data_IF_201527069222
#
_entry.id   IF_201527069222
#
_cell.length_a   1.000
_cell.length_b   1.000
_cell.length_c   1.000
_cell.angle_alpha   90.00
_cell.angle_beta   90.00
_cell.angle_gamma   90.00
#
_symmetry.space_group_name_H-M   'P 1'
#
loop_
_entity.id
_entity.type
_entity.pdbx_description
1 polymer ?
#
# COMPACT_ATOMS: atom_id res chain seq x y z
N UNK A 1 -53.16 6.46 54.18
CA UNK A 1 -52.14 5.43 54.68
C UNK A 1 -51.91 4.85 53.24
N UNK A 2 -50.70 5.02 52.32
CA UNK A 2 -50.30 4.75 51.01
C UNK A 2 -48.85 3.48 51.42
N UNK A 3 -48.99 2.75 51.71
CA UNK A 3 -48.06 1.31 51.52
C UNK A 3 -46.84 2.14 50.80
N UNK A 4 -45.46 2.60 50.98
CA UNK A 4 -44.38 3.07 50.01
C UNK A 4 -44.01 1.68 50.07
N UNK A 5 -44.16 0.26 48.50
CA UNK A 5 -43.17 -0.10 47.99
C UNK A 5 -41.66 -0.01 48.10
N UNK A 6 -41.19 0.15 48.98
CA UNK A 6 -39.82 0.15 48.29
C UNK A 6 -39.41 -1.29 47.65
N UNK A 7 -38.88 -0.88 46.69
CA UNK A 7 -38.48 -1.71 45.56
C UNK A 7 -37.26 -2.24 45.98
N UNK A 8 -36.78 -3.23 46.26
CA UNK A 8 -35.11 -3.68 46.52
C UNK A 8 -34.24 -3.22 45.44
N UNK A 9 -33.46 -3.21 44.88
CA UNK A 9 -32.60 -3.53 43.40
C UNK A 9 -32.56 -4.59 43.70
N UNK A 10 -32.89 -4.81 42.06
CA UNK A 10 -32.08 -6.66 41.99
C UNK A 10 -31.16 -6.99 42.25
N UNK A 11 -30.55 -8.44 42.94
CA UNK A 11 -29.19 -8.32 43.35
C UNK A 11 -28.13 -8.60 42.08
N UNK A 12 -27.43 -8.33 42.32
CA UNK A 12 -26.26 -8.10 41.69
C UNK A 12 -25.78 -8.95 40.65
N UNK A 13 -26.42 -10.21 41.05
CA UNK A 13 -26.23 -11.25 40.44
C UNK A 13 -27.04 -11.22 39.17
N UNK A 14 -28.04 -10.98 39.17
CA UNK A 14 -29.02 -10.35 38.07
C UNK A 14 -28.12 -10.60 36.81
N UNK A 15 -27.28 -9.71 36.67
CA UNK A 15 -26.14 -8.78 35.90
C UNK A 15 -25.73 -10.31 35.12
N UNK A 16 -25.57 -11.41 35.75
CA UNK A 16 -24.88 -12.21 35.17
C UNK A 16 -25.74 -13.22 34.36
N UNK A 17 -27.23 -13.00 34.22
CA UNK A 17 -27.96 -13.48 33.22
C UNK A 17 -28.23 -12.54 32.25
N UNK A 18 -27.76 -11.22 32.20
CA UNK A 18 -27.81 -10.22 31.17
C UNK A 18 -26.46 -10.91 30.55
N UNK A 19 -25.25 -11.26 30.88
CA UNK A 19 -24.09 -11.09 30.00
C UNK A 19 -24.50 -11.98 28.75
N UNK A 20 -25.08 -13.09 28.97
CA UNK A 20 -24.98 -14.29 27.76
C UNK A 20 -26.35 -13.94 26.62
N UNK A 21 -26.91 -12.78 26.73
CA UNK A 21 -27.27 -12.05 25.88
C UNK A 21 -27.25 -10.41 25.31
N UNK A 22 -25.93 -10.29 25.90
CA UNK A 22 -25.48 -9.10 25.46
C UNK A 22 -24.38 -10.01 23.72
N UNK A 23 -24.41 -8.50 23.39
CA UNK A 23 -23.51 -8.82 22.02
C UNK A 23 -21.72 -8.49 22.58
N UNK A 24 -20.43 -9.00 21.71
CA UNK A 24 -19.42 -8.37 22.54
C UNK A 24 -19.00 -6.81 22.89
N UNK A 25 -20.18 -6.23 21.64
CA UNK A 25 -19.23 -4.87 21.71
C UNK A 25 -20.72 -3.90 23.03
N UNK A 26 -21.26 -4.54 23.11
CA UNK A 26 -22.05 -4.30 24.48
C UNK A 26 -21.55 -4.75 25.82
N UNK A 27 -21.33 -6.20 25.57
CA UNK A 27 -20.44 -6.23 26.88
C UNK A 27 -18.93 -5.31 27.49
N UNK A 28 -18.20 -4.96 26.30
CA UNK A 28 -17.51 -4.32 26.23
C UNK A 28 -17.74 -2.65 26.73
N UNK A 29 -18.52 -2.16 26.43
CA UNK A 29 -19.24 -0.67 26.62
C UNK A 29 -19.70 -1.12 28.40
N UNK A 30 -20.75 -1.98 29.06
CA UNK A 30 -21.41 -2.65 30.32
C UNK A 30 -19.70 -2.67 30.75
N UNK A 31 -18.58 -3.09 30.81
CA UNK A 31 -17.46 -3.28 31.66
C UNK A 31 -16.76 -1.91 31.90
N UNK A 32 -17.25 -0.42 31.17
CA UNK A 32 -16.30 0.27 31.69
C UNK A 32 -17.21 1.96 32.45
N UNK A 33 -18.22 0.58 33.25
CA UNK A 33 -19.46 1.89 33.93
C UNK A 33 -18.93 1.52 35.41
N UNK A 34 -18.47 0.74 35.88
CA UNK A 34 -17.84 0.87 37.05
C UNK A 34 -16.93 -0.36 37.59
N UNK A 35 -16.14 -0.37 38.73
CA UNK A 35 -15.27 -1.87 38.67
C UNK A 35 -15.82 -3.48 38.62
N UNK A 36 -17.29 -3.19 39.53
CA UNK A 36 -17.48 -4.43 39.58
C UNK A 36 -18.66 -4.72 38.28
N UNK A 37 -18.62 -3.74 37.41
CA UNK A 37 -19.27 -4.26 36.40
C UNK A 37 -18.35 -4.70 34.98
N UNK A 38 -16.88 -4.16 35.04
CA UNK A 38 -15.82 -4.53 35.07
C UNK A 38 -15.82 -5.66 35.31
N UNK A 39 -15.33 -6.49 36.55
CA UNK A 39 -14.93 -7.57 36.92
C UNK A 39 -16.53 -8.51 36.41
N UNK A 40 -17.60 -8.33 36.41
CA UNK A 40 -18.23 -9.44 36.15
C UNK A 40 -18.55 -9.26 34.14
N UNK A 41 -18.57 -8.42 33.76
CA UNK A 41 -18.39 -8.28 32.15
C UNK A 41 -17.08 -8.92 31.90
N UNK A 42 -16.38 -9.06 32.37
CA UNK A 42 -14.74 -9.16 31.83
C UNK A 42 -14.84 -10.50 32.01
N UNK A 43 -15.38 -11.21 32.95
CA UNK A 43 -15.28 -12.80 33.39
C UNK A 43 -14.99 -13.91 32.67
N UNK A 44 -13.70 -14.61 32.26
CA UNK A 44 -13.30 -15.60 30.99
C UNK A 44 -14.83 -16.81 30.75
N UNK A 45 -15.35 -16.67 31.52
CA UNK A 45 -16.46 -17.70 31.10
C UNK A 45 -17.81 -17.14 30.30
N UNK A 46 -17.88 -15.55 30.36
CA UNK A 46 -18.36 -15.41 28.91
C UNK A 46 -18.21 -14.93 28.15
N UNK A 47 -16.52 -14.83 28.22
CA UNK A 47 -15.93 -14.38 26.87
C UNK A 47 -15.09 -15.98 26.19
N UNK A 48 -15.18 -16.56 26.96
CA UNK A 48 -14.39 -17.91 26.41
C UNK A 48 -15.26 -18.71 25.54
N UNK A 49 -16.62 -18.32 25.34
CA UNK A 49 -17.44 -19.20 24.17
C UNK A 49 -17.46 -18.34 22.83
N UNK A 50 -17.59 -16.55 22.77
CA UNK A 50 -17.48 -15.46 22.33
C UNK A 50 -16.12 -15.62 21.68
N UNK A 51 -15.10 -15.79 22.13
CA UNK A 51 -13.63 -15.92 21.67
C UNK A 51 -13.90 -17.21 21.30
N UNK A 52 -13.56 -17.97 21.12
CA UNK A 52 -13.64 -19.36 20.58
C UNK A 52 -14.39 -19.38 19.05
N UNK A 53 -15.25 -18.94 19.03
CA UNK A 53 -16.48 -18.56 18.12
C UNK A 53 -16.08 -17.74 16.49
N UNK A 54 -15.28 -16.02 17.43
CA UNK A 54 -14.86 -15.12 16.74
C UNK A 54 -13.75 -15.39 16.14
N UNK A 55 -12.26 -16.13 16.87
CA UNK A 55 -11.13 -16.28 16.94
C UNK A 55 -10.33 -17.49 17.36
N UNK A 56 -10.94 -18.69 16.49
CA UNK A 56 -10.64 -19.84 16.92
C UNK A 56 -9.08 -20.24 17.12
N UNK A 57 -8.13 -19.87 16.40
CA UNK A 57 -6.43 -19.15 16.68
C UNK A 57 -6.17 -18.76 18.08
N UNK A 58 -6.82 -17.45 18.11
CA UNK A 58 -6.30 -16.83 19.50
C UNK A 58 -6.59 -17.14 20.71
N UNK A 59 -7.96 -17.95 20.52
CA UNK A 59 -8.50 -18.23 21.58
C UNK A 59 -7.34 -19.83 22.45
N UNK A 60 -6.64 -20.51 21.33
CA UNK A 60 -5.53 -21.58 21.96
C UNK A 60 -4.43 -20.62 22.54
N UNK A 61 -4.11 -19.31 22.55
CA UNK A 61 -3.30 -18.78 23.13
C UNK A 61 -3.71 -18.26 24.56
N UNK A 62 -4.84 -18.62 25.06
CA UNK A 62 -5.09 -18.79 26.56
C UNK A 62 -4.07 -19.69 27.33
N UNK A 63 -3.98 -21.04 27.44
CA UNK A 63 -3.33 -22.05 27.77
C UNK A 63 -2.01 -21.74 27.58
N UNK A 64 -1.13 -21.44 26.71
CA UNK A 64 -0.39 -21.31 26.11
C UNK A 64 0.54 -20.35 26.57
N UNK A 65 -0.04 -19.42 27.15
CA UNK A 65 1.10 -18.49 28.19
C UNK A 65 0.73 -18.96 29.83
N UNK A 66 1.75 -18.22 30.27
CA UNK A 66 1.66 -18.34 31.62
C UNK A 66 2.39 -16.63 32.48
N UNK A 67 1.26 -16.26 32.81
CA UNK A 67 0.26 -16.43 33.70
C UNK A 67 -0.95 -16.68 32.30
N UNK A 68 -2.12 -17.42 32.46
CA UNK A 68 -3.14 -17.35 31.11
C UNK A 68 -4.05 -16.23 30.73
N UNK A 69 -3.90 -15.55 29.39
CA UNK A 69 -4.11 -14.68 29.28
C UNK A 69 -5.71 -14.57 29.08
N UNK A 70 -6.67 -13.76 29.34
CA UNK A 70 -8.01 -13.35 29.64
C UNK A 70 -8.74 -13.52 28.08
N UNK A 71 -9.95 -14.52 28.04
CA UNK A 71 -10.49 -14.33 26.58
C UNK A 71 -10.95 -13.10 25.86
N UNK A 72 -11.45 -12.22 26.83
CA UNK A 72 -11.34 -10.71 26.51
C UNK A 72 -10.56 -10.01 25.72
N UNK A 73 -9.42 -10.11 26.04
CA UNK A 73 -8.53 -9.56 25.82
C UNK A 73 -7.55 -9.95 24.55
N UNK A 74 -7.78 -11.48 24.21
CA UNK A 74 -7.55 -12.24 22.94
C UNK A 74 -8.81 -11.97 21.93
N UNK A 75 -9.87 -11.70 22.13
CA UNK A 75 -10.92 -10.89 21.62
C UNK A 75 -10.87 -9.70 20.82
N UNK A 76 -10.44 -8.84 21.92
CA UNK A 76 -10.34 -7.44 21.70
C UNK A 76 -9.10 -7.12 20.94
N UNK A 77 -7.74 -8.06 20.90
CA UNK A 77 -6.86 -8.19 19.75
C UNK A 77 -7.31 -8.83 18.20
N UNK A 78 -7.81 -9.65 18.65
CA UNK A 78 -8.74 -10.09 17.20
C UNK A 78 -9.67 -9.46 15.85
N UNK A 79 -10.59 -8.67 16.61
CA UNK A 79 -11.32 -7.81 16.16
C UNK A 79 -10.45 -6.02 16.19
N UNK A 80 -9.19 -5.71 16.98
CA UNK A 80 -8.33 -4.84 16.70
C UNK A 80 -8.09 -5.29 15.38
N UNK A 81 -7.59 -6.26 15.21
CA UNK A 81 -6.90 -6.48 13.70
C UNK A 81 -7.58 -6.96 12.79
N UNK A 82 -8.81 -7.30 13.29
CA UNK A 82 -9.56 -7.11 11.72
C UNK A 82 -9.72 -5.78 11.38
N UNK A 83 -10.16 -5.15 12.28
CA UNK A 83 -10.53 -3.63 12.07
C UNK A 83 -9.29 -2.48 11.56
N UNK A 84 -8.26 -3.35 11.44
CA UNK A 84 -6.79 -2.71 10.99
C UNK A 84 -7.12 -3.16 9.37
N UNK A 85 -7.33 -4.58 9.19
CA UNK A 85 -7.45 -4.97 7.76
C UNK A 85 -8.69 -4.28 6.74
N UNK A 86 -9.70 -3.77 7.69
CA UNK A 86 -10.66 -3.22 6.79
C UNK A 86 -10.23 -1.20 6.92
N UNK A 87 -9.06 -0.62 7.56
CA UNK A 87 -9.16 0.12 7.35
C UNK A 87 -8.50 1.23 5.95
N UNK A 88 -9.03 2.26 5.52
CA UNK A 88 -8.98 2.64 4.70
C UNK A 88 -7.52 3.40 4.80
N UNK A 89 -6.22 2.99 4.26
CA UNK A 89 -4.94 3.69 3.93
C UNK A 89 -5.33 5.17 4.35
N UNK A 90 -4.41 5.81 5.29
CA UNK A 90 -4.33 7.46 5.86
C UNK A 90 -4.40 7.93 3.93
N UNK A 91 -4.85 9.29 3.58
CA UNK A 91 -4.67 9.68 2.48
C UNK A 91 -3.09 10.26 2.44
N UNK A 92 -2.56 10.01 0.77
CA UNK A 92 -1.22 10.38 0.45
C UNK A 92 -0.94 11.81 1.28
N UNK A 93 -0.25 12.37 2.06
CA UNK A 93 0.56 13.36 2.36
C UNK A 93 1.24 14.26 0.90
N UNK A 94 1.57 13.63 0.06
CA UNK A 94 2.43 13.61 -1.15
C UNK A 94 0.71 13.73 -2.17
N UNK A 95 1.01 14.96 -3.62
CA UNK A 95 0.16 14.93 -4.64
C UNK A 95 1.16 14.62 -5.54
N UNK A 96 0.43 14.55 -6.89
CA UNK A 96 1.23 14.34 -8.36
C UNK A 96 1.58 15.83 -8.47
N UNK A 97 1.34 17.07 -7.82
CA UNK A 97 1.93 18.58 -8.45
C UNK A 97 3.00 19.05 -7.20
N UNK A 98 3.05 17.74 -6.46
CA UNK A 98 4.66 18.42 -5.74
C UNK A 98 5.82 17.58 -6.05
N UNK A 99 5.51 16.96 -7.51
CA UNK A 99 6.18 15.93 -8.17
C UNK A 99 6.90 16.45 -9.53
N UNK A 100 8.30 16.34 -9.69
CA UNK A 100 8.67 16.18 -10.88
C UNK A 100 9.41 14.58 -11.38
N UNK A 101 9.16 14.38 -12.34
CA UNK A 101 9.73 12.71 -13.30
C UNK A 101 10.54 13.33 -14.06
N UNK A 102 12.16 13.14 -13.61
CA UNK A 102 12.80 12.90 -14.81
C UNK A 102 13.47 11.66 -14.83
N UNK A 103 13.81 11.34 -16.04
CA UNK A 103 14.14 10.16 -16.87
C UNK A 103 14.76 10.30 -18.01
N UNK A 104 15.79 9.18 -17.84
CA UNK A 104 17.48 9.43 -19.42
C UNK A 104 17.04 8.26 -19.42
N UNK A 105 17.39 7.87 -20.82
CA UNK A 105 17.87 7.05 -21.58
C UNK A 105 19.02 7.27 -22.43
N UNK A 106 20.23 6.29 -22.00
CA UNK A 106 21.85 6.41 -22.93
C UNK A 106 22.08 5.35 -23.46
N UNK A 107 22.65 5.56 -24.45
CA UNK A 107 23.25 4.28 -25.19
C UNK A 107 24.64 3.88 -23.88
N UNK A 108 25.42 2.86 -23.25
CA UNK A 108 25.90 2.85 -22.19
C UNK A 108 27.18 2.86 -22.73
N UNK A 109 27.93 3.04 -23.84
CA UNK A 109 29.23 2.95 -24.44
C UNK A 109 29.44 4.28 -24.54
N UNK A 110 28.79 5.33 -24.91
CA UNK A 110 29.35 6.73 -25.05
C UNK A 110 28.81 7.98 -23.97
N UNK A 111 27.79 7.26 -23.39
CA UNK A 111 26.84 8.65 -22.06
C UNK A 111 26.03 9.48 -23.39
N UNK A 112 25.90 8.83 -24.37
CA UNK A 112 24.92 10.18 -25.65
C UNK A 112 23.08 9.99 -25.08
N UNK A 113 22.91 11.00 -24.33
CA UNK A 113 21.65 10.98 -24.45
C UNK A 113 20.62 10.23 -25.43
N UNK A 114 19.99 9.83 -25.59
CA UNK A 114 19.24 8.58 -26.52
C UNK A 114 17.58 9.97 -26.86
N UNK A 115 17.05 10.09 -25.20
CA UNK A 115 15.52 10.63 -24.63
C UNK A 115 16.01 11.21 -23.07
N UNK A 116 15.69 12.53 -23.14
CA UNK A 116 15.68 13.20 -21.53
C UNK A 116 14.69 13.40 -21.82
N UNK A 117 13.48 13.18 -21.16
CA UNK A 117 12.36 13.85 -20.48
C UNK A 117 11.99 14.17 -18.90
N UNK A 118 11.42 15.68 -18.39
CA UNK A 118 11.20 16.14 -17.63
C UNK A 118 10.21 16.65 -17.60
N UNK A 119 9.34 16.40 -16.88
CA UNK A 119 7.65 16.52 -16.51
C UNK A 119 7.41 16.58 -15.27
N UNK A 120 6.82 17.68 -15.09
CA UNK A 120 5.83 18.06 -14.12
C UNK A 120 4.32 16.62 -13.38
N UNK A 121 4.76 16.47 -12.17
CA UNK A 121 3.74 15.55 -12.13
C UNK A 121 2.41 15.72 -12.68
N UNK A 122 1.91 17.44 -12.17
CA UNK A 122 0.83 17.76 -12.88
C UNK A 122 0.42 17.88 -14.08
N UNK A 123 1.11 17.22 -14.91
CA UNK A 123 0.87 17.29 -16.37
C UNK A 123 0.57 15.73 -17.13
N UNK A 124 1.06 15.02 -16.22
CA UNK A 124 1.31 13.61 -16.15
C UNK A 124 -0.40 13.39 -15.31
N UNK A 125 -1.39 13.00 -16.66
CA UNK A 125 -2.43 12.37 -16.63
C UNK A 125 -2.60 11.15 -16.08
N UNK A 126 -3.29 10.50 -14.75
CA UNK A 126 -3.35 9.14 -14.65
C UNK A 126 -4.66 8.35 -15.60
N UNK A 127 -4.27 6.89 -16.03
CA UNK A 127 -5.66 6.25 -16.55
C UNK A 127 -6.64 6.57 -16.01
N UNK A 128 -7.53 6.05 -16.91
CA UNK A 128 -9.56 6.16 -16.34
C UNK A 128 -9.59 5.46 -15.31
N UNK A 129 -8.74 4.30 -15.12
CA UNK A 129 -8.46 3.53 -13.39
C UNK A 129 -8.05 4.29 -12.24
N UNK A 130 -7.31 5.19 -12.74
CA UNK A 130 -6.44 6.16 -11.66
C UNK A 130 -5.14 5.47 -10.96
N UNK A 131 -4.78 4.18 -12.01
CA UNK A 131 -3.48 4.12 -11.86
C UNK A 131 -2.45 4.82 -11.87
N UNK A 132 -1.26 4.88 -11.38
CA UNK A 132 0.08 5.19 -11.47
C UNK A 132 0.56 4.55 -12.66
N UNK A 133 0.27 5.06 -14.17
CA UNK A 133 0.62 4.80 -15.33
C UNK A 133 0.81 5.85 -16.33
N UNK A 134 1.97 6.29 -17.13
CA UNK A 134 1.80 7.60 -17.69
C UNK A 134 2.39 7.19 -19.18
N UNK A 135 2.07 8.06 -20.19
CA UNK A 135 2.29 7.82 -21.44
C UNK A 135 2.98 9.31 -21.79
N UNK A 136 3.88 9.32 -22.38
CA UNK A 136 4.75 10.83 -23.03
C UNK A 136 5.17 10.23 -24.18
N UNK A 137 4.49 11.22 -24.97
CA UNK A 137 4.60 11.07 -26.59
C UNK A 137 6.21 11.78 -26.84
N UNK A 138 6.72 11.65 -27.76
CA UNK A 138 8.04 12.03 -27.83
C UNK A 138 8.08 12.75 -29.76
N UNK A 139 8.26 14.26 -29.75
CA UNK A 139 8.82 14.78 -30.72
C UNK A 139 9.78 14.80 -31.50
N UNK A 140 10.76 14.55 -30.62
CA UNK A 140 12.12 14.90 -31.09
C UNK A 140 13.08 13.75 -30.27
N UNK A 141 13.48 12.51 -31.33
CA UNK A 141 14.83 11.99 -30.58
C UNK A 141 15.50 11.89 -31.15
N UNK A 142 16.79 11.12 -30.71
CA UNK A 142 17.83 10.58 -32.06
C UNK A 142 17.91 9.20 -32.09
N UNK A 143 17.88 9.23 -33.34
CA UNK A 143 17.90 7.80 -34.02
C UNK A 143 19.23 7.05 -33.28
N UNK A 144 19.36 5.63 -33.14
CA UNK A 144 20.42 4.81 -32.29
C UNK A 144 20.08 3.20 -33.00
N UNK A 145 21.50 3.21 -32.81
CA UNK A 145 21.81 1.69 -33.64
C UNK A 145 21.18 0.67 -32.59
N UNK A 146 20.81 -0.59 -33.27
CA UNK A 146 19.79 -1.96 -32.71
C UNK A 146 20.89 -1.98 -30.88
N UNK A 147 19.60 -2.74 -30.26
CA UNK A 147 18.97 -2.35 -28.82
C UNK A 147 19.68 -2.67 -27.50
N UNK A 148 20.95 -3.14 -27.58
CA UNK A 148 21.78 -4.12 -26.93
C UNK A 148 22.39 -3.93 -25.82
N UNK A 149 22.40 -2.13 -25.43
CA UNK A 149 22.99 -1.32 -24.42
C UNK A 149 22.38 0.05 -24.47
N UNK A 150 21.21 -0.58 -23.41
CA UNK A 150 20.53 0.82 -22.75
C UNK A 150 20.88 0.81 -21.35
N UNK A 151 20.98 2.00 -21.04
CA UNK A 151 21.01 2.35 -20.05
C UNK A 151 19.61 3.31 -19.36
N UNK A 152 19.18 3.25 -18.39
CA UNK A 152 17.64 3.85 -18.26
C UNK A 152 17.79 4.22 -16.91
N UNK A 153 17.28 5.16 -16.48
CA UNK A 153 17.59 6.40 -15.44
C UNK A 153 15.92 6.73 -15.15
N UNK A 154 15.11 6.52 -14.35
CA UNK A 154 14.02 7.40 -13.78
C UNK A 154 14.34 7.76 -12.01
N UNK A 155 13.97 9.00 -12.01
CA UNK A 155 13.75 9.51 -10.83
C UNK A 155 12.53 10.48 -10.37
N UNK A 156 12.08 10.55 -9.55
CA UNK A 156 11.24 11.28 -8.82
C UNK A 156 11.48 12.14 -8.14
N UNK A 157 11.53 13.62 -8.21
CA UNK A 157 12.02 14.42 -7.64
C UNK A 157 10.85 15.62 -6.64
N UNK A 158 11.25 15.72 -5.49
CA UNK A 158 10.28 16.51 -4.86
C UNK A 158 10.25 18.51 -5.10
N UNK A 159 8.88 18.52 -5.00
CA UNK A 159 9.00 20.01 -5.49
C UNK A 159 10.20 20.77 -4.34
N UNK A 160 10.97 22.01 -5.30
CA UNK A 160 11.97 22.84 -4.84
C UNK A 160 12.93 21.89 -4.65
N UNK A 161 13.23 20.69 -5.46
CA UNK A 161 14.71 19.45 -4.90
C UNK A 161 14.91 19.38 -3.87
N UNK A 162 13.91 19.46 -3.01
CA UNK A 162 14.39 18.88 -1.75
C UNK A 162 14.33 17.55 -1.48
N UNK A 163 13.97 16.55 -2.50
CA UNK A 163 14.89 15.50 -2.05
C UNK A 163 14.83 14.61 -3.56
N UNK A 164 15.02 12.92 -3.59
CA UNK A 164 15.18 12.33 -4.80
C UNK A 164 14.81 10.80 -4.66
N UNK A 165 14.28 10.41 -5.13
CA UNK A 165 14.19 9.08 -5.35
C UNK A 165 14.21 8.42 -6.33
N UNK A 166 15.11 7.46 -6.74
CA UNK A 166 15.47 6.52 -8.19
C UNK A 166 14.46 5.50 -8.45
N UNK A 167 13.01 5.69 -9.11
CA UNK A 167 12.81 4.38 -9.31
C UNK A 167 13.27 3.59 -9.79
N UNK A 168 14.25 3.65 -10.98
CA UNK A 168 14.60 2.56 -11.78
C UNK A 168 16.32 3.32 -12.15
N UNK A 169 16.80 2.30 -11.99
CA UNK A 169 18.50 2.42 -12.90
C UNK A 169 18.41 1.01 -13.24
N UNK A 170 18.98 0.88 -14.50
CA UNK A 170 18.89 -0.64 -14.81
C UNK A 170 19.64 -0.23 -16.28
N UNK A 171 20.30 -1.78 -16.75
CA UNK A 171 21.54 -1.69 -18.13
C UNK A 171 20.81 -3.22 -18.46
N UNK A 172 20.26 -3.03 -19.48
CA UNK A 172 20.37 -4.15 -20.62
C UNK A 172 19.71 -4.24 -21.63
N UNK A 173 19.31 -5.23 -22.52
CA UNK A 173 18.82 -5.28 -23.66
C UNK A 173 16.96 -4.83 -23.52
N UNK A 174 16.27 -5.41 -22.18
CA UNK A 174 15.32 -4.65 -22.72
C UNK A 174 14.78 -5.76 -23.25
N UNK A 175 13.33 -6.42 -22.60
CA UNK A 175 13.05 -7.49 -23.43
C UNK A 175 11.78 -7.15 -24.89
N UNK A 176 11.93 -7.42 -25.64
CA UNK A 176 11.80 -7.02 -27.15
C UNK A 176 10.59 -7.92 -27.68
N UNK A 177 9.26 -7.04 -27.49
CA UNK A 177 8.75 -7.85 -28.62
C UNK A 177 8.42 -7.19 -30.37
N UNK A 178 8.82 -8.20 -30.80
CA UNK A 178 9.33 -7.70 -32.37
C UNK A 178 9.44 -6.58 -32.41
N UNK A 179 10.68 -6.25 -31.66
CA UNK A 179 11.90 -5.24 -31.82
C UNK A 179 11.65 -4.10 -32.07
N UNK A 180 10.12 -3.64 -31.88
CA UNK A 180 10.24 -2.01 -31.37
C UNK A 180 9.17 -1.94 -30.62
N UNK A 181 9.07 -2.54 -29.52
CA UNK A 181 8.80 -2.24 -27.49
C UNK A 181 9.82 -3.04 -27.08
N UNK A 182 10.31 -1.44 -26.55
CA UNK A 182 11.08 -2.78 -25.40
C UNK A 182 10.97 -2.61 -23.70
N UNK A 183 11.13 -3.09 -23.17
CA UNK A 183 10.17 -3.52 -21.70
C UNK A 183 11.48 -3.71 -20.72
N UNK A 184 11.61 -2.71 -19.88
CA UNK A 184 12.44 -2.59 -18.66
C UNK A 184 11.23 -2.65 -17.38
N UNK A 185 12.23 -3.48 -16.50
CA UNK A 185 11.41 -3.20 -14.63
C UNK A 185 12.57 -3.24 -13.51
N UNK A 186 12.24 -2.49 -12.65
CA UNK A 186 13.03 -2.70 -11.47
C UNK A 186 12.51 -2.78 -10.38
N UNK A 187 12.48 -3.81 -9.59
CA UNK A 187 11.82 -3.81 -8.19
C UNK A 187 12.23 -2.88 -7.09
N UNK A 188 11.40 -2.36 -6.55
CA UNK A 188 11.59 -1.34 -5.66
C UNK A 188 11.77 -1.62 -4.38
N UNK A 189 12.60 -0.63 -3.42
CA UNK A 189 12.84 -1.67 -2.25
C UNK A 189 11.46 -1.57 -1.46
N UNK A 190 11.58 -2.15 -0.64
CA UNK A 190 10.36 -1.97 0.35
C UNK A 190 10.63 -0.91 1.42
N UNK A 191 9.58 -0.53 1.78
CA UNK A 191 9.01 1.09 2.41
C UNK A 191 8.99 0.25 3.68
N UNK A 192 9.87 1.26 4.50
CA UNK A 192 9.88 -0.37 5.88
C UNK A 192 8.61 0.70 6.82
N UNK A 193 7.86 -0.72 7.62
CA UNK A 193 6.32 -0.25 8.45
C UNK A 193 5.15 -0.14 7.46
N UNK A 194 5.44 -0.50 6.41
CA UNK A 194 4.36 -1.01 5.34
C UNK A 194 4.23 -2.33 4.71
N UNK A 195 3.33 -3.60 5.56
CA UNK A 195 3.10 -4.52 5.12
C UNK A 195 2.98 -5.14 3.78
N UNK A 196 2.58 -3.78 3.06
CA UNK A 196 2.16 -4.20 1.70
C UNK A 196 2.81 -3.80 0.43
N UNK A 197 4.30 -3.34 1.11
CA UNK A 197 5.63 -2.34 0.34
C UNK A 197 6.33 -3.40 -0.76
N UNK A 198 5.84 -4.72 0.01
CA UNK A 198 6.79 -5.82 -0.71
C UNK A 198 6.43 -6.31 -2.16
N UNK A 199 6.97 -6.53 -3.16
CA UNK A 199 6.51 -6.92 -4.85
C UNK A 199 6.19 -5.96 -5.64
N UNK A 200 6.46 -4.41 -5.22
CA UNK A 200 6.56 -3.51 -6.34
C UNK A 200 7.46 -3.20 -7.32
N UNK A 201 7.50 -2.94 -8.30
CA UNK A 201 7.93 -3.19 -9.48
C UNK A 201 7.74 -1.92 -10.78
N UNK A 202 8.82 -0.92 -10.58
CA UNK A 202 8.54 0.17 -11.22
C UNK A 202 8.71 -0.49 -13.19
N UNK A 203 8.37 -0.05 -13.25
CA UNK A 203 7.42 -0.32 -14.78
C UNK A 203 8.26 0.59 -16.16
N UNK A 204 8.66 0.08 -17.26
CA UNK A 204 9.00 1.34 -18.30
C UNK A 204 9.09 0.48 -19.90
N UNK A 205 8.41 0.93 -20.32
CA UNK A 205 8.25 0.54 -21.89
C UNK A 205 8.43 1.95 -23.16
N UNK A 206 9.26 1.14 -23.88
CA UNK A 206 9.36 2.11 -24.83
C UNK A 206 8.42 1.36 -26.36
N UNK A 207 8.15 2.86 -26.91
CA UNK A 207 7.65 2.27 -28.38
C UNK A 207 8.52 2.93 -29.03
N UNK A 208 9.13 2.11 -30.18
CA UNK A 208 10.40 2.66 -31.39
C UNK A 208 9.40 2.49 -32.19
N UNK A 209 10.50 3.36 -33.17
CA UNK A 209 10.13 3.11 -35.13
C UNK A 209 11.17 2.84 -35.56
N UNK A 210 11.40 2.26 -36.44
CA UNK A 210 12.68 2.16 -37.28
C UNK A 210 12.86 3.60 -38.43
N UNK A 211 13.90 3.76 -38.59
CA UNK A 211 14.02 4.92 -39.28
C UNK A 211 14.30 4.86 -40.89
N UNK A 212 13.33 5.45 -41.78
CA UNK A 212 13.48 5.49 -43.22
C UNK A 212 15.16 5.00 -43.63
N UNK A 213 15.58 3.84 -44.18
CA UNK A 213 16.89 3.43 -44.42
C UNK A 213 17.26 2.64 -43.33
N UNK A 214 16.33 1.93 -42.62
CA UNK A 214 17.02 0.85 -41.98
C UNK A 214 17.66 0.72 -41.15
N UNK A 215 17.77 0.01 -40.27
CA UNK A 215 18.91 -0.35 -38.82
C UNK A 215 18.91 0.67 -38.23
N UNK A 216 18.53 1.46 -38.23
CA UNK A 216 18.16 2.66 -36.84
C UNK A 216 17.21 2.58 -36.06
N UNK A 217 16.95 3.13 -34.62
CA UNK A 217 15.38 2.86 -33.61
C UNK A 217 15.35 4.86 -33.62
N UNK A 218 14.58 4.54 -33.50
CA UNK A 218 13.72 6.52 -32.75
C UNK A 218 12.79 5.81 -31.90
N UNK A 219 12.78 6.52 -30.92
CA UNK A 219 11.86 6.34 -29.82
C UNK A 219 11.02 7.33 -29.86
N UNK A 220 9.72 6.72 -29.75
CA UNK A 220 8.10 7.68 -30.25
C UNK A 220 7.60 8.53 -29.16
N UNK A 221 7.96 7.08 -28.25
CA UNK A 221 6.95 7.01 -27.02
C UNK A 221 7.56 6.29 -25.67
N UNK A 222 7.54 6.55 -24.64
CA UNK A 222 7.86 6.34 -23.29
C UNK A 222 6.74 6.08 -22.38
N UNK A 223 6.01 5.12 -21.72
CA UNK A 223 5.11 4.37 -20.66
C UNK A 223 5.92 4.08 -19.67
N UNK A 224 5.94 4.86 -18.36
CA UNK A 224 5.93 4.38 -17.41
C UNK A 224 5.17 4.30 -16.54
N UNK A 225 5.22 3.24 -14.85
CA UNK A 225 4.37 2.96 -14.15
C UNK A 225 4.75 2.07 -13.11
N UNK A 226 4.14 1.85 -11.75
CA UNK A 226 4.50 1.17 -11.06
C UNK A 226 3.30 -0.33 -11.04
N UNK A 227 3.80 -1.53 -10.53
CA UNK A 227 3.23 -3.11 -11.03
C UNK A 227 3.13 -3.26 -9.40
N UNK A 228 2.30 -4.27 -9.15
CA UNK A 228 2.32 -4.79 -8.20
C UNK A 228 2.83 -6.77 -8.71
N UNK A 229 3.82 -7.37 -8.18
CA UNK A 229 4.35 -8.94 -8.59
C UNK A 229 3.37 -9.73 -7.87
N UNK A 230 2.50 -9.37 -7.58
CA UNK A 230 1.37 -10.21 -6.85
C UNK A 230 0.31 -10.15 -7.68
N UNK A 231 -0.45 -9.61 -7.78
CA UNK A 231 -1.17 -9.33 -8.74
C UNK A 231 -0.98 -8.87 -10.34
N UNK A 232 0.12 -8.82 -10.71
CA UNK A 232 0.54 -8.22 -12.09
C UNK A 232 -0.54 -6.81 -12.53
N UNK A 233 -1.17 -5.93 -11.69
CA UNK A 233 -1.58 -4.90 -11.99
C UNK A 233 -1.12 -3.37 -11.51
N UNK A 234 -1.46 -2.47 -12.54
CA UNK A 234 -0.77 -1.58 -11.96
C UNK A 234 -1.14 -0.33 -10.74
N UNK A 235 -0.42 -0.85 -9.72
CA UNK A 235 -1.18 0.67 -8.55
C UNK A 235 -2.03 1.62 -8.75
N UNK A 236 -2.55 1.79 -7.95
CA UNK A 236 -3.52 3.39 -7.85
C UNK A 236 -2.21 4.37 -7.73
N UNK A 237 -2.49 5.90 -8.04
CA UNK A 237 -1.93 7.05 -7.78
C UNK A 237 -1.82 7.30 -6.29
N UNK A 238 -2.66 6.85 -5.35
CA UNK A 238 -2.47 6.89 -3.60
C UNK A 238 -1.76 6.03 -3.68
N UNK A 239 -1.80 4.99 -3.61
CA UNK A 239 -0.54 3.66 -3.19
C UNK A 239 0.99 4.22 -3.50
N UNK A 240 1.02 4.28 -4.81
CA UNK A 240 2.22 4.66 -5.10
C UNK A 240 2.49 6.40 -4.39
N UNK A 241 2.24 7.22 -4.47
CA UNK A 241 1.92 8.44 -3.35
C UNK A 241 2.62 8.10 -2.04
N UNK A 242 1.49 7.42 -1.46
CA UNK A 242 1.81 6.80 0.33
C UNK A 242 3.36 5.73 0.27
N UNK A 243 3.99 5.27 -0.92
CA UNK A 243 5.10 4.38 -1.47
C UNK A 243 6.15 5.73 -1.46
N UNK A 244 5.72 6.54 -1.86
CA UNK A 244 6.95 7.35 -2.43
C UNK A 244 7.36 8.69 -1.39
N UNK A 245 6.02 9.00 -0.37
CA UNK A 245 6.55 9.65 1.02
C UNK A 245 7.01 9.27 2.08
N UNK A 246 7.56 8.00 1.87
CA UNK A 246 8.52 6.91 2.74
C UNK A 246 9.69 7.80 2.54
N UNK A 247 10.10 7.88 1.40
CA UNK A 247 11.60 8.01 0.69
C UNK A 247 11.85 9.82 0.26
N UNK A 248 10.71 10.85 0.18
CA UNK A 248 11.05 12.18 0.04
C UNK A 248 10.62 12.68 0.69
N UNK A 249 9.97 12.39 1.66
CA UNK A 249 9.44 13.28 2.94
C UNK A 249 10.11 13.13 4.07
N UNK A 250 10.39 13.95 4.63
CA UNK A 250 11.99 13.97 5.98
C UNK A 250 10.73 13.39 7.21
#
# INVERSE_FOLDING_TARGET
MGTKIESSPPPWQVLELLTHRLDPQTLGAAACVCKSWWASMSADDIWRPICSAAYPALYNLHAASTPAVPYCKLFSIGRAADLRRHKKPLEPQLSMHDLTFAMDITQNDDDRSVVTIVTPGARLKPDRNGTFRFEVELDETVAFEAVDRLRITWNVVLDGFKSVFTMMDCKGKGSFVLGLEGWFSKELPAAAGSSDSGGMVADLRLGMREEEGGGRMVVEKVSVGVLSVVSWRYLGVDDVLRYLQFFLLP
#
